data_IF_674072657122
#
_entry.id   IF_674072657122
#
_cell.length_a   1.000
_cell.length_b   1.000
_cell.length_c   1.000
_cell.angle_alpha   90.00
_cell.angle_beta   90.00
_cell.angle_gamma   90.00
#
_symmetry.space_group_name_H-M   'P 1'
#
loop_
_entity.id
_entity.type
_entity.pdbx_description
1 polymer ?
#
# COMPACT_ATOMS: atom_id res chain seq x y z
N UNK A 1 12.23 -33.52 -6.33
CA UNK A 1 12.49 -32.03 -6.71
C UNK A 1 12.66 -31.46 -5.84
N UNK A 2 13.47 -30.36 -5.35
CA UNK A 2 13.98 -29.52 -4.30
C UNK A 2 12.91 -28.72 -4.62
N UNK A 3 11.87 -28.02 -3.88
CA UNK A 3 11.00 -27.16 -4.24
C UNK A 3 11.43 -25.65 -4.37
N UNK A 4 10.97 -25.03 -5.20
CA UNK A 4 11.56 -23.65 -5.10
C UNK A 4 11.24 -22.45 -4.08
N UNK A 5 11.91 -21.70 -3.69
CA UNK A 5 11.73 -20.83 -2.69
C UNK A 5 11.28 -19.91 -3.24
N UNK A 6 10.32 -18.77 -3.25
CA UNK A 6 10.00 -17.78 -4.36
C UNK A 6 10.21 -16.51 -3.73
N UNK A 7 11.13 -15.26 -3.55
CA UNK A 7 11.36 -13.87 -3.19
C UNK A 7 10.52 -12.67 -4.33
N UNK A 8 9.71 -12.36 -3.53
CA UNK A 8 8.46 -11.48 -4.51
C UNK A 8 8.95 -10.44 -3.51
N UNK A 9 9.28 -9.23 -4.23
CA UNK A 9 9.90 -8.01 -3.90
C UNK A 9 8.87 -6.58 -4.52
N UNK A 10 7.72 -6.12 -3.61
CA UNK A 10 7.13 -5.09 -4.46
C UNK A 10 7.93 -3.24 -4.08
N UNK A 11 8.58 -2.80 -4.76
CA UNK A 11 8.67 -1.35 -4.89
C UNK A 11 7.40 -0.70 -4.84
N UNK A 12 6.81 0.03 -3.74
CA UNK A 12 5.56 0.71 -3.78
C UNK A 12 5.43 1.86 -4.76
N UNK A 13 4.49 2.13 -5.29
CA UNK A 13 4.24 3.18 -6.53
C UNK A 13 4.99 3.14 -7.70
N UNK A 14 6.40 1.95 -7.77
CA UNK A 14 7.27 1.73 -8.50
C UNK A 14 6.83 1.48 -10.13
N UNK A 15 6.20 2.27 -11.17
CA UNK A 15 5.76 1.53 -12.25
C UNK A 15 6.35 2.57 -13.44
N UNK A 16 5.87 1.73 -14.85
CA UNK A 16 6.68 2.07 -15.95
C UNK A 16 6.11 2.33 -17.20
N UNK A 17 4.70 2.52 -16.55
CA UNK A 17 3.47 2.99 -17.60
C UNK A 17 1.85 3.46 -16.57
N UNK A 18 1.05 4.08 -17.54
CA UNK A 18 -0.17 3.71 -16.90
C UNK A 18 -0.63 2.57 -17.23
N UNK A 19 -1.60 2.53 -16.45
CA UNK A 19 -2.72 1.43 -16.34
C UNK A 19 -3.84 1.33 -17.46
N UNK A 20 -4.56 0.57 -18.33
CA UNK A 20 -5.41 0.65 -19.00
C UNK A 20 -6.34 1.67 -18.70
N UNK A 21 -6.85 1.30 -17.57
CA UNK A 21 -8.31 2.35 -17.29
C UNK A 21 -7.55 3.61 -16.32
N UNK A 22 -6.04 4.09 -16.66
CA UNK A 22 -5.60 5.20 -15.81
C UNK A 22 -6.56 6.47 -16.56
N UNK A 23 -7.21 6.28 -17.51
CA UNK A 23 -8.13 7.81 -17.85
C UNK A 23 -8.95 8.00 -17.06
N UNK A 24 -9.75 6.73 -16.29
CA UNK A 24 -10.80 7.39 -15.65
C UNK A 24 -10.29 7.82 -14.25
N UNK A 25 -9.35 7.99 -13.72
CA UNK A 25 -8.08 8.57 -12.48
C UNK A 25 -7.78 9.62 -12.77
N UNK A 26 -7.53 10.33 -11.37
CA UNK A 26 -6.76 11.65 -11.12
C UNK A 26 -6.30 11.80 -9.54
N UNK A 27 -5.52 12.73 -9.90
CA UNK A 27 -4.99 12.84 -8.27
C UNK A 27 -4.87 14.82 -8.53
N UNK A 28 -5.53 15.00 -7.47
CA UNK A 28 -6.06 17.00 -8.30
C UNK A 28 -6.56 16.93 -9.30
N UNK A 29 -5.79 17.50 -10.07
CA UNK A 29 -6.22 17.76 -11.56
C UNK A 29 -4.93 17.32 -12.76
N UNK A 30 -4.45 16.26 -12.05
CA UNK A 30 -3.68 15.16 -13.02
C UNK A 30 -4.16 14.26 -13.40
N UNK A 31 -4.21 13.92 -14.63
CA UNK A 31 -4.68 12.48 -14.72
C UNK A 31 -3.95 11.40 -15.07
N UNK A 32 -4.17 10.70 -14.28
CA UNK A 32 -3.24 9.01 -14.48
C UNK A 32 -2.79 8.77 -15.56
N UNK A 33 -3.03 8.74 -16.96
CA UNK A 33 -3.13 8.34 -18.08
C UNK A 33 -1.43 8.96 -18.41
N UNK A 34 -0.67 9.68 -17.85
CA UNK A 34 0.33 10.34 -17.93
C UNK A 34 1.32 9.35 -16.94
N UNK A 35 0.89 8.01 -16.18
CA UNK A 35 1.34 7.90 -15.11
C UNK A 35 2.83 7.54 -15.54
N UNK A 36 4.28 7.30 -15.26
CA UNK A 36 5.37 6.97 -15.58
C UNK A 36 6.53 7.35 -14.12
N UNK A 37 6.53 6.45 -13.46
CA UNK A 37 7.18 6.60 -12.05
C UNK A 37 9.14 6.94 -12.49
N UNK A 38 9.26 5.27 -13.34
CA UNK A 38 10.68 5.57 -13.59
C UNK A 38 10.88 6.59 -15.09
N UNK A 39 10.62 6.71 -15.88
CA UNK A 39 10.81 7.57 -16.58
C UNK A 39 10.40 9.09 -16.51
N UNK A 40 9.91 9.55 -15.44
CA UNK A 40 9.69 10.62 -14.90
C UNK A 40 10.92 10.97 -13.91
N UNK A 41 11.10 10.14 -13.22
CA UNK A 41 12.45 10.01 -12.60
C UNK A 41 13.86 10.39 -13.24
N UNK A 42 13.81 9.00 -14.34
CA UNK A 42 15.16 9.36 -14.59
C UNK A 42 14.83 10.26 -15.80
N UNK A 43 14.09 11.29 -16.41
CA UNK A 43 13.99 12.43 -17.13
C UNK A 43 14.95 13.60 -15.70
N UNK A 44 13.72 13.75 -15.16
CA UNK A 44 14.40 14.59 -14.22
C UNK A 44 15.72 14.54 -13.43
N UNK A 45 16.32 13.27 -13.24
CA UNK A 45 17.59 13.22 -13.00
C UNK A 45 18.73 14.00 -14.17
N UNK A 46 18.65 13.10 -15.03
CA UNK A 46 19.58 13.56 -16.61
C UNK A 46 19.11 15.15 -16.76
N UNK A 47 17.67 15.32 -16.69
CA UNK A 47 17.82 16.71 -16.93
C UNK A 47 18.61 17.88 -16.00
N UNK A 48 18.86 17.44 -14.93
CA UNK A 48 19.11 18.58 -14.01
C UNK A 48 18.05 18.74 -12.78
N UNK A 49 16.82 18.64 -13.20
CA UNK A 49 15.79 19.15 -12.39
C UNK A 49 15.39 18.78 -10.84
N UNK A 50 15.67 17.52 -10.89
CA UNK A 50 15.52 16.93 -9.42
C UNK A 50 17.35 16.89 -8.80
N UNK A 51 18.61 16.81 -9.60
CA UNK A 51 19.74 16.50 -8.33
C UNK A 51 20.42 17.92 -9.36
N UNK A 52 21.70 17.88 -8.79
CA UNK A 52 22.46 18.75 -8.59
C UNK A 52 23.74 18.20 -8.64
N UNK A 53 24.79 17.95 -9.67
CA UNK A 53 24.85 18.55 -11.05
C UNK A 53 23.68 17.36 -11.57
N UNK A 54 23.54 17.11 -13.10
CA UNK A 54 22.77 16.77 -13.88
C UNK A 54 23.62 15.33 -14.30
N UNK A 55 22.66 14.38 -14.37
CA UNK A 55 23.24 12.91 -14.34
C UNK A 55 22.17 11.61 -14.32
N UNK A 56 22.37 10.88 -15.29
CA UNK A 56 21.29 9.56 -15.12
C UNK A 56 21.11 9.01 -13.84
N UNK A 57 20.27 8.41 -13.68
CA UNK A 57 19.95 8.46 -12.74
C UNK A 57 20.35 6.39 -12.94
N UNK A 58 20.91 5.78 -11.61
CA UNK A 58 21.92 4.86 -11.44
C UNK A 58 21.28 3.55 -11.13
N UNK A 59 20.96 2.86 -11.40
CA UNK A 59 20.07 1.46 -11.37
C UNK A 59 21.45 0.20 -11.88
N UNK A 60 22.41 0.42 -12.00
CA UNK A 60 23.23 -0.84 -12.85
C UNK A 60 22.37 -2.25 -12.21
N UNK A 61 22.27 -2.36 -11.17
CA UNK A 61 21.61 -3.65 -10.86
C UNK A 61 20.60 -3.99 -11.42
N UNK A 62 19.42 -3.44 -11.42
CA UNK A 62 18.21 -3.52 -11.86
C UNK A 62 18.06 -3.31 -13.55
N UNK A 63 19.37 -2.39 -13.67
CA UNK A 63 19.34 -3.02 -15.11
C UNK A 63 19.89 -4.19 -16.22
N UNK A 64 21.03 -4.92 -15.13
CA UNK A 64 21.15 -6.18 -15.79
C UNK A 64 20.19 -6.71 -15.42
N UNK A 65 19.26 -6.48 -14.41
CA UNK A 65 18.31 -7.73 -14.06
C UNK A 65 17.59 -7.78 -15.35
N UNK A 66 16.58 -6.53 -16.40
CA UNK A 66 16.43 -5.75 -17.18
C UNK A 66 15.00 -4.90 -17.01
N UNK A 67 14.74 -4.33 -16.29
CA UNK A 67 14.49 -3.31 -15.73
C UNK A 67 14.06 -2.24 -17.11
N UNK A 68 15.45 -1.91 -17.74
CA UNK A 68 15.56 -1.20 -19.03
C UNK A 68 14.42 -1.85 -19.97
N UNK A 69 15.24 -3.19 -20.70
CA UNK A 69 14.17 -3.43 -21.35
C UNK A 69 12.80 -3.70 -20.98
N UNK A 70 12.43 -3.76 -19.90
CA UNK A 70 10.72 -3.82 -19.75
C UNK A 70 10.75 -2.81 -20.11
N UNK A 71 10.88 -1.14 -19.53
CA UNK A 71 10.43 0.09 -19.88
C UNK A 71 10.67 -0.50 -20.93
N UNK A 72 11.39 -0.31 -22.09
CA UNK A 72 11.20 -0.61 -23.60
C UNK A 72 9.81 -1.18 -23.97
N UNK A 73 9.85 -2.43 -23.29
CA UNK A 73 8.87 -3.25 -24.09
C UNK A 73 7.88 -1.95 -23.91
N UNK A 74 6.93 -1.42 -22.74
CA UNK A 74 5.55 -0.64 -22.16
C UNK A 74 6.23 1.07 -22.77
N UNK A 75 7.32 1.35 -23.35
CA UNK A 75 7.36 2.75 -23.90
C UNK A 75 7.93 3.06 -25.07
N UNK A 76 8.57 1.93 -25.58
CA UNK A 76 9.46 2.28 -27.15
C UNK A 76 10.62 2.64 -26.90
N UNK A 77 11.09 3.33 -25.79
CA UNK A 77 12.55 3.82 -25.81
C UNK A 77 13.10 3.07 -24.25
N UNK A 78 14.31 3.58 -23.76
CA UNK A 78 14.82 3.59 -22.36
C UNK A 78 14.45 4.34 -22.02
N UNK A 79 15.07 4.89 -20.89
CA UNK A 79 14.79 5.73 -20.12
C UNK A 79 15.83 6.84 -19.77
N UNK A 80 15.38 8.10 -19.58
CA UNK A 80 16.44 8.92 -19.98
C UNK A 80 17.84 8.90 -19.43
N UNK A 81 18.48 9.50 -20.54
CA UNK A 81 20.58 9.10 -20.27
C UNK A 81 20.87 7.29 -20.04
N UNK A 82 20.12 6.23 -20.53
CA UNK A 82 20.49 4.90 -20.25
C UNK A 82 20.68 4.52 -21.16
N UNK A 83 21.57 3.25 -21.64
CA UNK A 83 21.86 2.16 -22.38
C UNK A 83 21.74 1.29 -22.38
N UNK A 84 21.68 0.36 -23.14
CA UNK A 84 21.44 -1.16 -23.37
C UNK A 84 22.90 -1.57 -22.92
N UNK A 85 22.84 -2.75 -21.68
CA UNK A 85 23.86 -3.74 -20.80
C UNK A 85 23.03 -4.99 -21.16
N UNK A 86 24.08 -5.85 -21.15
CA UNK A 86 24.50 -7.50 -20.99
C UNK A 86 23.39 -7.85 -19.71
N UNK A 87 22.58 -8.69 -19.72
CA UNK A 87 21.32 -8.79 -19.13
C UNK A 87 21.54 -10.43 -18.01
N UNK A 88 21.48 -10.31 -16.71
CA UNK A 88 21.76 -11.52 -16.08
C UNK A 88 20.52 -12.08 -15.41
N UNK A 89 19.39 -10.86 -15.93
CA UNK A 89 18.20 -11.46 -15.26
C UNK A 89 16.93 -11.76 -16.95
N UNK A 90 15.68 -11.77 -16.13
CA UNK A 90 14.51 -12.03 -17.07
C UNK A 90 13.73 -11.40 -17.10
N UNK A 91 13.29 -10.29 -18.27
CA UNK A 91 12.07 -9.48 -17.75
C UNK A 91 10.91 -9.86 -18.75
N UNK A 92 9.87 -8.82 -18.02
CA UNK A 92 8.34 -9.05 -18.61
C UNK A 92 8.38 -7.65 -18.20
N UNK A 93 7.18 -7.33 -19.12
CA UNK A 93 6.26 -6.10 -19.21
C UNK A 93 4.94 -6.74 -18.72
N UNK A 94 3.95 -6.22 -17.11
CA UNK A 94 2.56 -6.86 -17.37
C UNK A 94 2.15 -5.74 -16.83
N UNK A 95 0.67 -6.02 -17.70
CA UNK A 95 -0.89 -4.39 -17.54
C UNK A 95 -1.62 -5.03 -16.36
N UNK A 96 -2.21 -4.67 -15.31
CA UNK A 96 -2.77 -4.53 -14.69
C UNK A 96 -3.95 -4.71 -15.23
N UNK A 97 -4.88 -5.71 -14.73
CA UNK A 97 -6.54 -6.36 -15.35
C UNK A 97 -7.43 -5.82 -13.94
N UNK A 98 -7.08 -5.43 -13.16
CA UNK A 98 -7.97 -4.96 -11.84
C UNK A 98 -8.13 -3.76 -12.31
N UNK A 99 -9.79 -3.88 -11.85
CA UNK A 99 -10.29 -2.06 -11.73
C UNK A 99 -10.21 -1.63 -10.35
N UNK A 100 -9.46 -0.48 -10.21
CA UNK A 100 -9.32 0.26 -9.30
C UNK A 100 -8.24 0.77 -8.75
N UNK A 101 -8.12 1.77 -8.18
CA UNK A 101 -6.70 2.05 -8.07
C UNK A 101 -6.79 2.84 -6.47
N UNK A 102 -5.71 0.95 -6.26
CA UNK A 102 -5.70 1.42 -4.37
C UNK A 102 -4.42 0.12 -4.25
N UNK A 103 -3.76 -0.08 -3.08
CA UNK A 103 -3.06 -0.67 -2.58
C UNK A 103 -3.36 -2.44 -2.75
N UNK A 104 -4.45 -2.59 -2.25
CA UNK A 104 -4.80 -4.32 -2.24
C UNK A 104 -5.42 -4.76 -3.78
N UNK A 105 -5.93 -3.61 -4.13
CA UNK A 105 -5.54 -4.23 -6.29
C UNK A 105 -4.86 -4.97 -6.35
N UNK A 106 -3.52 -3.77 -6.74
CA UNK A 106 -2.17 -3.96 -7.21
C UNK A 106 -1.27 -5.75 -6.78
N UNK A 107 -1.71 -5.22 -5.36
CA UNK A 107 -0.86 -6.39 -4.44
C UNK A 107 -1.75 -7.63 -4.94
N UNK A 108 -2.93 -7.98 -4.37
CA UNK A 108 -3.46 -9.28 -5.06
C UNK A 108 -3.74 -9.45 -6.01
N UNK A 109 -3.68 -8.89 -6.98
CA UNK A 109 -3.38 -9.29 -8.34
C UNK A 109 -2.04 -9.76 -8.51
N UNK A 110 -1.16 -9.07 -7.90
CA UNK A 110 0.44 -10.17 -8.29
C UNK A 110 0.54 -11.30 -7.56
N UNK A 111 -0.24 -11.73 -6.82
CA UNK A 111 -0.80 -12.61 -5.96
C UNK A 111 -1.80 -13.82 -7.01
N UNK A 112 -2.11 -13.04 -8.13
CA UNK A 112 -3.06 -14.15 -8.70
C UNK A 112 -4.34 -14.03 -8.36
N UNK A 113 -4.94 -12.79 -7.65
CA UNK A 113 -6.52 -12.74 -7.69
C UNK A 113 -6.61 -11.30 -8.30
N UNK A 114 -6.73 -10.99 -9.50
CA UNK A 114 -7.59 -9.23 -10.19
C UNK A 114 -8.82 -9.51 -9.21
N UNK A 115 -8.68 -8.05 -8.76
CA UNK A 115 -10.39 -7.25 -8.48
C UNK A 115 -10.52 -6.82 -9.56
N UNK A 116 -11.68 -7.76 -9.71
CA UNK A 116 -12.96 -7.65 -11.05
C UNK A 116 -14.29 -6.94 -10.65
N UNK A 117 -14.20 -6.01 -9.68
CA UNK A 117 -15.73 -5.55 -8.76
C UNK A 117 -15.63 -3.95 -9.01
N UNK A 118 -15.87 -3.25 -8.85
CA UNK A 118 -15.58 -1.72 -8.41
C UNK A 118 -15.48 -1.23 -7.16
N UNK A 119 -15.02 -0.79 -6.42
CA UNK A 119 -14.66 -0.47 -5.45
C UNK A 119 -16.05 0.60 -4.91
N UNK A 120 -16.87 0.91 -4.03
CA UNK A 120 -17.78 1.54 -3.32
C UNK A 120 -16.31 3.05 -2.86
N UNK A 121 -16.88 3.95 -3.62
CA UNK A 121 -16.53 5.32 -2.79
C UNK A 121 -17.45 6.45 -2.24
N UNK A 122 -17.12 7.02 -1.40
CA UNK A 122 -18.59 7.87 -0.76
C UNK A 122 -18.49 9.12 -1.49
N UNK A 123 -19.27 9.49 -1.87
CA UNK A 123 -19.60 11.25 -2.30
C UNK A 123 -19.33 12.13 -1.51
N UNK A 124 -18.34 12.77 -2.37
CA UNK A 124 -18.20 14.29 -1.61
C UNK A 124 -18.80 15.29 -1.56
N UNK A 125 -20.03 15.32 -0.46
CA UNK A 125 -21.04 15.79 -0.13
C UNK A 125 -21.51 15.77 1.58
N UNK A 126 -22.10 16.67 1.82
CA UNK A 126 -22.65 16.94 3.62
C UNK A 126 -23.43 15.27 3.68
N UNK A 127 -22.65 15.02 5.02
CA UNK A 127 -23.98 13.81 5.00
C UNK A 127 -23.15 12.07 3.83
N UNK A 128 -21.89 12.13 3.44
CA UNK A 128 -21.81 11.57 2.54
C UNK A 128 -22.11 9.78 2.73
N UNK A 129 -22.28 9.40 4.41
CA UNK A 129 -22.71 7.87 4.55
C UNK A 129 -24.01 7.50 4.14
N UNK A 130 -24.36 6.51 4.07
CA UNK A 130 -25.67 5.92 3.39
C UNK A 130 -26.66 6.39 4.42
N UNK A 131 -28.21 7.02 4.92
CA UNK A 131 -28.66 6.99 6.27
C UNK A 131 -28.98 4.98 6.49
N UNK A 132 -29.13 4.38 5.62
CA UNK A 132 -29.57 3.09 6.12
C UNK A 132 -28.05 1.87 6.57
N UNK A 133 -27.10 2.43 5.99
CA UNK A 133 -25.91 2.06 6.36
C UNK A 133 -25.21 2.34 8.11
N UNK A 134 -25.16 4.06 8.17
CA UNK A 134 -25.62 4.44 9.45
C UNK A 134 -26.42 3.98 10.63
N UNK A 135 -27.67 3.78 10.30
CA UNK A 135 -29.06 3.27 11.25
C UNK A 135 -28.36 2.02 11.79
N UNK A 136 -28.10 1.19 10.77
CA UNK A 136 -27.50 -0.35 11.17
C UNK A 136 -26.08 -0.15 11.81
N UNK A 137 -25.62 0.48 12.09
CA UNK A 137 -24.20 0.61 12.48
C UNK A 137 -24.54 1.11 13.91
N UNK A 138 -25.42 2.13 14.01
CA UNK A 138 -25.63 2.57 15.37
C UNK A 138 -26.12 1.67 16.32
N UNK A 139 -27.58 1.25 15.29
CA UNK A 139 -27.99 -0.02 16.38
C UNK A 139 -26.98 -1.63 16.47
N UNK A 140 -26.09 -1.74 15.69
CA UNK A 140 -25.38 -2.95 16.18
C UNK A 140 -23.80 -2.73 17.11
N UNK A 141 -23.71 -1.80 16.81
CA UNK A 141 -22.69 -0.96 18.28
C UNK A 141 -22.89 -0.34 19.26
N UNK A 142 -24.66 -0.30 19.46
CA UNK A 142 -25.03 1.29 21.10
C UNK A 142 -24.37 2.32 20.70
N UNK A 143 -24.24 2.95 19.70
CA UNK A 143 -23.97 4.53 19.71
C UNK A 143 -25.00 4.64 18.84
N UNK A 144 -25.14 6.21 19.59
CA UNK A 144 -26.51 7.04 19.51
C UNK A 144 -26.35 7.90 18.06
N UNK A 145 -25.12 8.41 17.78
CA UNK A 145 -24.87 9.39 16.53
C UNK A 145 -23.19 9.05 16.51
N UNK A 146 -23.06 9.87 15.23
CA UNK A 146 -21.98 10.12 14.96
C UNK A 146 -21.27 12.10 14.69
N UNK A 147 -20.59 12.43 14.97
CA UNK A 147 -19.91 13.35 14.15
C UNK A 147 -19.09 13.35 12.85
N UNK A 148 -18.84 14.59 12.13
CA UNK A 148 -18.53 14.30 10.81
C UNK A 148 -19.04 13.93 10.00
N UNK A 149 -19.16 12.83 9.42
CA UNK A 149 -19.87 11.91 7.88
C UNK A 149 -19.91 13.03 6.74
N UNK A 150 -18.63 13.19 6.84
CA UNK A 150 -18.05 13.59 5.52
C UNK A 150 -16.69 13.60 4.85
N UNK A 151 -16.20 13.64 3.83
CA UNK A 151 -14.84 13.97 3.15
C UNK A 151 -14.04 14.90 4.20
N UNK A 152 -12.75 14.41 4.63
CA UNK A 152 -11.92 15.25 5.42
C UNK A 152 -10.48 14.90 5.30
N UNK A 153 -9.26 15.37 5.43
CA UNK A 153 -8.09 15.31 5.70
C UNK A 153 -8.25 15.09 7.18
N UNK A 154 -7.64 14.00 7.88
CA UNK A 154 -7.51 13.44 9.30
C UNK A 154 -7.01 14.45 10.21
N UNK A 155 -6.35 15.45 9.59
CA UNK A 155 -5.41 16.75 10.52
C UNK A 155 -6.51 17.41 11.03
N UNK A 156 -7.20 17.61 9.84
CA UNK A 156 -8.46 19.11 9.85
C UNK A 156 -9.53 18.28 10.74
N UNK A 157 -10.11 17.67 10.06
CA UNK A 157 -11.25 16.60 10.90
C UNK A 157 -10.97 16.49 12.80
N UNK A 158 -9.96 16.70 13.08
CA UNK A 158 -9.49 16.25 14.65
C UNK A 158 -9.29 17.77 15.11
N UNK A 159 -9.17 18.64 14.35
CA UNK A 159 -8.69 20.07 14.86
C UNK A 159 -10.50 20.84 15.08
N UNK A 160 -11.11 20.53 14.25
CA UNK A 160 -12.42 21.08 13.60
C UNK A 160 -13.46 20.07 14.89
N UNK A 161 -13.41 19.36 15.44
CA UNK A 161 -14.20 18.09 15.84
C UNK A 161 -14.06 17.85 16.95
N UNK A 162 -12.48 17.22 17.08
CA UNK A 162 -11.91 16.65 18.36
C UNK A 162 -12.61 17.42 19.92
N UNK A 163 -12.65 18.75 20.30
CA UNK A 163 -13.27 19.33 21.51
C UNK A 163 -14.52 18.52 21.86
N UNK A 164 -15.51 18.95 20.58
CA UNK A 164 -16.75 18.08 20.21
C UNK A 164 -16.84 16.40 20.89
N UNK A 165 -15.69 15.96 19.79
CA UNK A 165 -15.66 14.60 20.53
C UNK A 165 -15.50 13.90 21.45
N UNK A 166 -14.64 14.59 22.40
CA UNK A 166 -14.58 14.41 23.55
C UNK A 166 -15.87 15.20 24.69
N UNK A 167 -16.37 16.12 24.30
CA UNK A 167 -17.37 16.70 25.39
C UNK A 167 -18.51 15.71 25.56
N UNK A 168 -18.91 15.14 23.92
CA UNK A 168 -20.21 14.42 23.84
C UNK A 168 -20.00 12.42 23.87
N UNK A 169 -19.14 12.04 23.83
CA UNK A 169 -18.26 10.91 23.58
C UNK A 169 -18.93 10.41 21.74
N UNK A 170 -19.43 11.05 20.85
CA UNK A 170 -19.43 10.74 20.19
C UNK A 170 -18.37 10.31 18.90
N UNK A 171 -18.31 9.37 17.98
CA UNK A 171 -17.30 9.23 16.95
C UNK A 171 -16.87 10.35 16.32
N UNK A 172 -15.89 10.14 15.77
CA UNK A 172 -16.09 11.18 14.65
C UNK A 172 -16.01 10.43 13.39
N UNK A 173 -16.92 10.21 12.10
CA UNK A 173 -16.92 9.37 11.21
C UNK A 173 -16.72 10.30 10.12
N UNK A 174 -15.71 9.61 9.40
CA UNK A 174 -15.24 10.62 7.67
C UNK A 174 -14.60 9.65 6.83
N UNK A 175 -14.71 9.79 5.51
CA UNK A 175 -13.87 9.55 4.60
C UNK A 175 -12.72 10.55 3.94
N UNK A 176 -12.12 9.66 2.42
CA UNK A 176 -10.99 10.57 2.11
C UNK A 176 -11.35 10.14 0.33
N UNK A 177 -10.20 10.35 -0.26
CA UNK A 177 -10.11 9.99 -1.29
C UNK A 177 -10.45 8.57 -2.20
N UNK A 178 -10.20 7.51 -1.07
CA UNK A 178 -9.78 6.24 -0.90
C UNK A 178 -11.36 5.53 -0.63
N UNK A 179 -11.16 4.18 -1.32
CA UNK A 179 -12.38 3.40 -0.47
C UNK A 179 -12.20 3.00 0.55
N UNK A 180 -12.59 3.95 1.96
CA UNK A 180 -12.13 3.24 3.03
C UNK A 180 -13.85 4.56 4.27
N UNK A 181 -13.62 3.79 5.46
CA UNK A 181 -14.48 4.19 6.65
C UNK A 181 -13.73 4.51 7.61
N UNK A 182 -13.36 6.01 7.78
CA UNK A 182 -12.88 6.39 8.85
C UNK A 182 -13.34 6.34 10.24
N UNK A 183 -13.02 5.99 11.46
CA UNK A 183 -13.65 6.36 12.94
C UNK A 183 -11.64 7.08 13.67
N UNK A 184 -12.43 8.09 14.15
CA UNK A 184 -11.41 8.77 15.17
C UNK A 184 -12.18 8.99 15.98
N UNK A 185 -11.39 8.65 17.07
CA UNK A 185 -11.87 8.64 18.77
C UNK A 185 -10.42 8.96 19.36
N UNK A 186 -10.67 10.03 21.12
CA UNK A 186 -9.58 10.04 21.80
C UNK A 186 -9.42 8.99 22.46
N UNK A 187 -7.94 8.58 22.45
CA UNK A 187 -7.63 6.96 23.32
C UNK A 187 -8.51 7.36 24.41
N UNK A 188 -8.11 7.94 25.69
CA UNK A 188 -8.41 8.26 27.13
C UNK A 188 -9.79 8.13 27.11
N UNK A 189 -10.46 8.94 26.28
CA UNK A 189 -11.90 10.00 26.91
C UNK A 189 -12.96 8.47 26.42
N UNK A 190 -12.80 8.12 25.15
CA UNK A 190 -13.98 7.09 24.61
C UNK A 190 -13.08 5.79 24.65
N UNK A 191 -11.96 5.06 25.08
CA UNK A 191 -11.05 4.35 24.92
C UNK A 191 -10.96 3.78 23.85
N UNK A 192 -9.80 3.04 23.61
CA UNK A 192 -8.73 2.27 22.46
C UNK A 192 -9.84 1.08 22.12
N UNK A 193 -9.98 0.23 23.02
CA UNK A 193 -10.51 -0.52 22.81
C UNK A 193 -12.36 -0.61 22.62
N UNK A 194 -12.47 0.14 22.76
CA UNK A 194 -13.89 0.57 22.47
C UNK A 194 -14.13 1.13 20.86
N UNK A 195 -12.57 1.61 20.56
CA UNK A 195 -12.74 2.21 19.26
C UNK A 195 -12.58 0.79 18.39
N UNK A 196 -11.65 -0.28 18.88
CA UNK A 196 -11.12 -0.74 17.78
C UNK A 196 -12.66 -2.20 17.58
N UNK A 197 -13.31 -2.28 19.07
CA UNK A 197 -14.58 -2.84 18.82
C UNK A 197 -15.99 -2.09 17.92
N UNK A 198 -16.11 -0.90 17.61
CA UNK A 198 -16.21 -0.20 16.96
C UNK A 198 -16.73 -0.23 15.46
N UNK A 199 -14.87 -0.39 15.23
CA UNK A 199 -14.27 -0.16 13.59
C UNK A 199 -14.84 -1.62 13.59
N UNK A 200 -14.40 -2.75 14.79
CA UNK A 200 -14.80 -4.02 13.91
C UNK A 200 -16.44 -4.35 13.83
N UNK A 201 -16.88 -3.69 14.67
CA UNK A 201 -18.72 -3.88 14.19
C UNK A 201 -18.75 -3.38 12.76
N UNK A 202 -18.42 -1.87 12.56
CA UNK A 202 -18.56 -1.18 10.93
C UNK A 202 -18.00 -1.88 9.62
N UNK A 203 -17.24 -2.98 10.11
CA UNK A 203 -16.18 -3.52 9.16
C UNK A 203 -17.57 -5.41 9.07
N UNK A 204 -17.65 -5.63 9.67
CA UNK A 204 -18.54 -6.65 9.81
C UNK A 204 -20.04 -5.55 9.33
N UNK A 205 -20.70 -4.96 9.53
CA UNK A 205 -22.06 -4.09 8.49
C UNK A 205 -21.82 -3.67 7.10
N UNK A 206 -20.45 -3.78 6.69
CA UNK A 206 -20.11 -3.59 5.41
C UNK A 206 -19.87 -4.47 4.75
N UNK A 207 -19.21 -5.54 5.22
CA UNK A 207 -18.87 -6.85 4.73
C UNK A 207 -20.30 -7.64 4.22
N UNK A 208 -21.41 -7.49 5.30
CA UNK A 208 -22.94 -7.80 4.85
C UNK A 208 -23.80 -7.08 3.95
N UNK A 209 -23.01 -6.10 3.65
CA UNK A 209 -23.62 -4.49 2.65
C UNK A 209 -23.30 -5.34 1.13
N UNK A 210 -24.17 -4.36 0.22
CA UNK A 210 -23.81 -4.25 -1.17
C UNK A 210 -22.39 -3.51 -1.33
N UNK A 211 -21.96 -2.68 -0.67
CA UNK A 211 -20.75 -1.53 -0.69
C UNK A 211 -19.61 -2.06 -0.30
N UNK A 212 -18.50 -2.58 -1.50
CA UNK A 212 -17.52 -2.73 -1.51
C UNK A 212 -16.56 -1.58 -1.08
N UNK A 213 -16.09 -1.17 0.43
CA UNK A 213 -15.49 -0.53 0.70
C UNK A 213 -14.39 -1.26 1.58
N UNK A 214 -13.05 -1.10 0.86
CA UNK A 214 -11.51 -1.67 1.18
C UNK A 214 -11.07 -2.04 2.47
N UNK A 215 -11.60 -0.51 3.32
CA UNK A 215 -10.94 -0.46 4.61
C UNK A 215 -11.55 0.10 5.59
N UNK A 216 -11.79 0.25 6.94
CA UNK A 216 -12.03 0.47 7.78
C UNK A 216 -10.79 0.79 9.15
N UNK A 217 -10.68 1.77 9.36
CA UNK A 217 -9.83 2.23 9.94
C UNK A 217 -9.58 3.12 10.78
N UNK A 218 -9.31 2.54 12.08
CA UNK A 218 -9.46 2.97 13.46
C UNK A 218 -8.15 3.98 13.45
N UNK A 219 -8.84 5.68 14.09
CA UNK A 219 -7.78 6.86 13.97
C UNK A 219 -7.93 7.14 15.64
N UNK A 220 -6.99 6.56 16.09
CA UNK A 220 -6.92 7.18 18.23
C UNK A 220 -6.04 8.10 17.55
N UNK A 221 -6.50 9.40 18.51
CA UNK A 221 -5.59 10.33 19.12
C UNK A 221 -5.73 10.53 20.11
N UNK A 222 -4.18 11.73 20.83
CA UNK A 222 -4.63 12.59 21.90
C UNK A 222 -4.53 13.93 22.23
N UNK A 223 -4.74 14.64 23.47
CA UNK A 223 -4.42 15.84 23.34
C UNK A 223 -5.33 16.60 24.62
N UNK A 224 -5.30 17.76 25.00
CA UNK A 224 -6.31 18.35 25.85
C UNK A 224 -7.57 18.80 25.05
N UNK A 225 -8.79 19.34 25.45
CA UNK A 225 -9.58 19.65 25.21
C UNK A 225 -9.41 20.94 23.81
N UNK A 226 -8.70 21.25 24.50
CA UNK A 226 -8.34 22.43 23.75
C UNK A 226 -7.17 22.30 23.21
N UNK A 227 -6.91 21.54 22.45
CA UNK A 227 -6.17 21.41 21.16
C UNK A 227 -4.67 21.27 21.93
N UNK A 228 -3.48 21.10 20.98
CA UNK A 228 -3.62 20.52 19.87
C UNK A 228 -4.12 19.03 19.93
N UNK A 229 -4.30 18.50 18.43
CA UNK A 229 -5.11 17.11 18.90
C UNK A 229 -3.10 15.84 17.92
N UNK A 230 -3.32 15.30 18.96
CA UNK A 230 -2.15 13.98 17.92
C UNK A 230 -2.48 13.18 17.72
N UNK A 231 -2.18 12.39 16.35
CA UNK A 231 -2.80 10.59 15.64
C UNK A 231 -1.64 9.97 16.99
N UNK A 232 -2.26 8.92 17.35
CA UNK A 232 -1.43 7.88 18.24
C UNK A 232 -0.65 7.05 17.05
N UNK A 233 0.08 6.00 17.60
CA UNK A 233 0.28 5.11 16.74
C UNK A 233 -0.20 4.19 16.47
N UNK A 234 -1.59 3.90 17.62
CA UNK A 234 -2.53 2.69 17.64
C UNK A 234 -3.54 2.88 17.09
N UNK A 235 -3.08 3.24 15.10
CA UNK A 235 -3.96 3.64 14.12
C UNK A 235 -4.40 1.57 13.98
N UNK A 236 -5.48 0.95 13.56
CA UNK A 236 -5.75 -0.14 13.24
C UNK A 236 -6.40 -0.12 11.45
N UNK A 237 -6.17 -0.71 10.88
CA UNK A 237 -6.67 -1.08 9.11
C UNK A 237 -7.36 -2.25 9.55
N UNK A 238 -8.52 -2.07 9.12
CA UNK A 238 -9.29 -3.72 9.02
C UNK A 238 -9.86 -3.43 7.54
N UNK A 239 -8.84 -4.30 7.06
CA UNK A 239 -9.02 -4.29 5.21
C UNK A 239 -9.86 -5.48 4.85
N UNK A 240 -10.63 -5.74 3.90
CA UNK A 240 -11.69 -6.53 3.41
C UNK A 240 -10.48 -7.69 2.99
N UNK A 241 -10.60 -9.12 3.13
CA UNK A 241 -9.83 -9.58 2.58
C UNK A 241 -9.82 -10.20 1.58
N UNK A 242 -8.76 -10.51 0.48
CA UNK A 242 -9.02 -11.11 -1.07
C UNK A 242 -10.01 -11.94 -1.07
N UNK A 243 -10.78 -11.59 -2.56
CA UNK A 243 -12.26 -12.41 -2.98
C UNK A 243 -11.74 -13.93 -3.38
N UNK A 244 -10.36 -14.23 -3.40
CA UNK A 244 -10.82 -15.77 -3.80
C UNK A 244 -9.13 -16.13 -3.32
N UNK A 245 -8.73 -17.15 -3.01
CA UNK A 245 -7.36 -17.44 -2.40
C UNK A 245 -5.88 -17.14 -3.37
N UNK A 246 -5.17 -16.29 -2.47
CA UNK A 246 -4.16 -15.66 -3.23
C UNK A 246 -2.72 -17.25 -3.26
N UNK A 247 -1.64 -16.65 -4.38
CA UNK A 247 -0.51 -17.39 -3.72
C UNK A 247 -0.03 -17.25 -2.42
N UNK A 248 0.14 -16.54 -1.41
CA UNK A 248 0.27 -16.54 -0.21
C UNK A 248 -0.66 -17.73 0.77
N UNK A 249 -2.01 -17.50 0.36
CA UNK A 249 -2.99 -18.90 0.88
C UNK A 249 -2.92 -20.36 0.31
N UNK A 250 -2.77 -20.28 -0.80
CA UNK A 250 -2.48 -21.65 -1.47
C UNK A 250 -0.72 -21.87 -0.73
N UNK A 251 0.47 -21.12 -0.96
CA UNK A 251 1.38 -21.86 -0.20
C UNK A 251 1.04 -21.99 1.76
N UNK A 252 0.15 -21.08 2.55
CA UNK A 252 -0.15 -21.84 3.49
C UNK A 252 -0.91 -22.74 3.54
N UNK A 253 -1.54 -23.47 3.06
CA UNK A 253 -2.74 -24.14 2.98
C UNK A 253 -1.72 -25.71 2.87
N UNK A 254 -0.80 -25.56 1.76
CA UNK A 254 0.40 -26.19 1.27
C UNK A 254 1.24 -26.94 2.70
N UNK A 255 1.11 -26.04 3.52
CA UNK A 255 1.84 -26.16 5.17
C UNK A 255 3.67 -25.84 4.36
N UNK A 256 3.19 -24.62 3.84
CA UNK A 256 4.76 -23.85 3.04
C UNK A 256 4.45 -22.41 3.50
N UNK A 257 5.73 -22.20 4.32
CA UNK A 257 5.80 -21.06 4.63
C UNK A 257 5.46 -19.52 3.74
N UNK A 258 4.82 -18.89 4.23
CA UNK A 258 4.28 -17.99 3.46
C UNK A 258 4.47 -16.25 4.36
N UNK A 259 5.60 -15.93 4.44
CA UNK A 259 6.08 -15.18 4.71
C UNK A 259 6.03 -13.46 4.78
N UNK A 260 5.42 -12.39 5.03
CA UNK A 260 4.56 -11.45 4.67
C UNK A 260 5.47 -10.45 5.86
N UNK A 261 6.38 -9.59 5.17
CA UNK A 261 7.19 -8.45 5.19
C UNK A 261 7.03 -6.74 5.38
N UNK A 262 7.03 -6.24 5.97
CA UNK A 262 6.22 -4.19 6.70
C UNK A 262 4.87 -4.76 6.18
N UNK A 263 4.04 -4.05 5.01
CA UNK A 263 3.04 -3.82 5.39
C UNK A 263 2.01 -5.22 4.46
N UNK A 264 2.58 -6.44 4.22
CA UNK A 264 2.03 -7.52 3.48
C UNK A 264 0.83 -7.85 4.27
N UNK A 265 1.04 -8.38 5.66
CA UNK A 265 -0.17 -8.62 6.52
C UNK A 265 -1.30 -7.98 6.29
N UNK A 266 -0.88 -6.81 6.66
CA UNK A 266 -2.21 -5.69 6.65
C UNK A 266 -2.95 -6.05 5.09
N UNK A 267 -2.29 -5.58 4.19
CA UNK A 267 -2.76 -6.00 2.60
C UNK A 267 -3.70 -7.13 2.48
N UNK A 268 -3.46 -8.03 2.64
CA UNK A 268 -4.03 -9.41 2.66
C UNK A 268 -4.86 -9.85 3.85
N UNK A 269 -4.98 -8.60 4.81
CA UNK A 269 -5.94 -8.78 5.85
C UNK A 269 -5.67 -9.88 6.52
N UNK A 270 -4.53 -10.51 6.64
CA UNK A 270 -3.75 -11.23 7.66
C UNK A 270 -3.87 -12.70 6.78
N UNK A 271 -4.65 -12.93 5.68
CA UNK A 271 -5.20 -14.35 4.77
C UNK A 271 -3.66 -14.89 4.54
N UNK A 272 -3.64 -15.95 4.72
CA UNK A 272 -2.56 -16.89 3.97
C UNK A 272 -1.00 -16.23 4.54
N UNK A 273 -1.22 -15.91 6.13
CA UNK A 273 0.62 -15.02 6.06
C UNK A 273 0.85 -16.20 7.10
N UNK A 274 1.76 -16.83 7.27
CA UNK A 274 2.43 -17.80 8.24
C UNK A 274 3.08 -17.32 9.08
N UNK A 275 3.99 -16.13 8.75
CA UNK A 275 4.50 -15.58 9.84
C UNK A 275 4.35 -13.91 9.14
N UNK A 276 4.53 -13.28 10.16
CA UNK A 276 4.52 -11.55 9.89
C UNK A 276 5.40 -10.69 10.62
N UNK A 277 5.55 -10.00 9.95
CA UNK A 277 7.68 -9.66 10.11
C UNK A 277 6.77 -8.14 9.97
N UNK A 278 6.93 -7.24 11.11
CA UNK A 278 6.58 -6.15 10.82
C UNK A 278 7.89 -5.16 10.57
N UNK A 279 8.03 -4.38 9.77
CA UNK A 279 9.23 -3.64 10.00
C UNK A 279 8.86 -2.39 9.15
N UNK A 280 9.39 -1.25 9.01
CA UNK A 280 9.49 0.16 8.72
C UNK A 280 10.46 0.94 8.40
N UNK A 281 10.93 1.34 7.29
CA UNK A 281 12.05 2.46 6.91
C UNK A 281 12.64 0.76 5.87
N UNK A 282 13.60 1.84 4.95
CA UNK A 282 13.65 0.71 3.58
C UNK A 282 15.31 -0.08 4.04
N UNK A 283 15.56 0.22 5.40
CA UNK A 283 16.87 -0.03 6.05
C UNK A 283 16.06 -1.28 7.21
N UNK A 284 15.57 -1.13 7.72
CA UNK A 284 14.13 -2.60 8.33
C UNK A 284 13.92 -3.44 7.29
N UNK A 285 13.10 -2.91 6.42
CA UNK A 285 12.60 -3.95 5.08
C UNK A 285 13.65 -4.89 4.82
N UNK A 286 14.85 -4.28 4.39
CA UNK A 286 15.85 -4.96 3.93
C UNK A 286 16.25 -6.09 4.53
N UNK A 287 16.80 -5.22 6.22
CA UNK A 287 17.31 -6.20 6.95
C UNK A 287 16.65 -7.70 7.35
N UNK A 288 15.25 -7.67 7.10
CA UNK A 288 14.09 -8.14 7.46
C UNK A 288 14.04 -9.19 6.41
N UNK A 289 13.86 -8.86 5.52
CA UNK A 289 13.88 -9.42 4.32
C UNK A 289 15.35 -10.24 3.64
N UNK A 290 16.42 -10.05 3.94
CA UNK A 290 17.49 -10.92 4.40
C UNK A 290 17.42 -11.83 5.05
N UNK A 291 16.73 -11.73 6.63
CA UNK A 291 16.83 -12.93 7.55
C UNK A 291 15.54 -13.37 6.75
N UNK A 292 14.75 -12.89 6.46
CA UNK A 292 13.23 -14.27 6.33
C UNK A 292 13.91 -14.95 4.82
N UNK A 293 14.56 -14.57 3.72
CA UNK A 293 15.22 -15.88 3.22
C UNK A 293 16.11 -16.29 3.65
N UNK A 294 16.60 -16.17 5.03
CA UNK A 294 17.78 -17.22 5.32
C UNK A 294 17.10 -18.33 6.39
N UNK A 295 15.67 -18.18 6.81
CA UNK A 295 14.79 -18.87 7.60
C UNK A 295 13.66 -19.96 6.70
N UNK A 296 13.74 -19.47 5.49
CA UNK A 296 12.68 -19.58 4.30
C UNK A 296 12.97 -21.04 3.87
N UNK A 297 12.05 -21.88 4.28
CA UNK A 297 11.67 -23.31 3.93
C UNK A 297 11.34 -23.42 2.28
N UNK A 298 11.89 -24.70 1.96
CA UNK A 298 12.08 -24.98 0.18
C UNK A 298 10.71 -24.77 0.05
N UNK A 299 10.00 -24.48 -0.84
CA UNK A 299 9.00 -24.52 -1.57
C UNK A 299 7.84 -23.35 -1.06
N UNK A 300 8.55 -22.56 0.13
CA UNK A 300 8.20 -21.33 0.77
C UNK A 300 7.84 -19.71 -0.37
N UNK A 301 7.21 -19.17 0.29
CA UNK A 301 7.06 -17.67 -0.60
C UNK A 301 7.95 -16.65 0.83
N UNK A 302 8.70 -15.73 0.25
CA UNK A 302 8.88 -14.39 1.37
C UNK A 302 8.62 -13.51 -0.01
N UNK A 303 7.41 -12.80 1.00
CA UNK A 303 6.75 -11.14 0.18
C UNK A 303 7.37 -9.70 0.81
N UNK A 304 8.11 -9.19 -0.07
CA UNK A 304 8.29 -8.11 0.87
C UNK A 304 7.53 -6.41 0.08
N UNK A 305 6.95 -5.27 0.98
CA UNK A 305 6.79 -4.07 0.24
C UNK A 305 7.36 -3.27 0.74
N UNK A 306 8.18 -2.74 -0.09
CA UNK A 306 8.52 -1.86 -0.03
C UNK A 306 8.28 -0.32 0.05
N UNK A 307 7.46 0.26 1.29
CA UNK A 307 6.21 0.97 1.35
C UNK A 307 6.88 2.13 0.90
N UNK A 308 8.16 2.94 1.67
CA UNK A 308 8.35 4.43 1.60
C UNK A 308 8.75 4.72 0.40
N UNK A 309 8.90 4.10 -0.76
CA UNK A 309 8.78 4.73 -1.74
C UNK A 309 7.65 5.40 -2.20
N UNK A 310 6.21 4.69 -1.42
CA UNK A 310 5.05 5.22 -1.66
C UNK A 310 4.83 6.64 -0.39
N UNK A 311 5.04 5.85 0.14
CA UNK A 311 4.87 6.25 1.45
C UNK A 311 5.38 8.00 2.32
N UNK A 312 6.83 7.74 1.37
CA UNK A 312 7.72 8.85 1.84
C UNK A 312 7.51 10.00 0.56
N UNK A 313 8.15 8.83 -0.49
CA UNK A 313 8.34 9.51 -1.51
C UNK A 313 7.35 10.28 -2.93
N UNK A 314 6.92 9.13 -2.98
CA UNK A 314 5.78 8.99 -3.87
C UNK A 314 4.25 10.28 -3.79
N UNK A 315 3.59 9.94 -2.64
CA UNK A 315 2.52 10.60 -1.68
C UNK A 315 3.19 12.15 -2.46
N UNK A 316 3.98 12.33 -1.91
CA UNK A 316 4.64 13.90 -1.48
C UNK A 316 4.88 14.61 -2.99
N UNK A 317 5.03 13.27 -3.89
CA UNK A 317 5.88 13.82 -5.41
C UNK A 317 7.63 14.40 -5.49
N UNK A 318 8.45 13.89 -3.95
CA UNK A 318 9.39 13.80 -4.00
C UNK A 318 10.48 12.92 -5.00
N UNK A 319 10.36 13.63 -6.22
CA UNK A 319 11.23 12.97 -7.51
C UNK A 319 12.81 12.84 -6.89
N UNK A 320 13.37 13.54 -6.31
CA UNK A 320 15.26 13.46 -6.03
C UNK A 320 15.04 12.48 -5.21
N UNK A 321 14.41 12.42 -3.57
CA UNK A 321 14.53 11.96 -2.79
C UNK A 321 13.67 10.12 -3.45
N UNK A 322 12.80 10.11 -3.87
CA UNK A 322 12.34 8.54 -4.64
C UNK A 322 13.52 8.24 -5.62
N UNK A 323 14.27 8.96 -5.99
CA UNK A 323 15.38 8.51 -7.33
C UNK A 323 16.60 7.94 -6.69
N UNK A 324 17.06 8.87 -5.51
CA UNK A 324 17.79 8.22 -4.55
C UNK A 324 17.84 7.23 -3.57
N UNK A 325 16.63 6.99 -3.44
CA UNK A 325 16.55 5.63 -2.52
C UNK A 325 15.96 4.61 -3.45
N UNK A 326 15.60 4.99 -4.66
CA UNK A 326 16.01 3.74 -5.77
C UNK A 326 17.70 3.18 -6.02
N UNK A 327 18.52 4.11 -6.00
CA UNK A 327 20.09 4.24 -6.35
C UNK A 327 20.80 3.47 -5.22
N UNK A 328 20.29 3.69 -3.57
CA UNK A 328 20.35 2.90 -2.67
C UNK A 328 19.54 1.53 -2.48
N UNK A 329 18.62 1.23 -3.14
CA UNK A 329 18.50 0.01 -3.29
C UNK A 329 18.90 -0.90 -3.96
N UNK A 330 19.23 -0.22 -5.32
CA UNK A 330 19.70 -0.81 -6.52
C UNK A 330 21.39 -1.46 -5.54
N UNK A 331 22.23 -0.51 -5.03
CA UNK A 331 23.41 -0.95 -4.18
C UNK A 331 23.11 -2.44 -3.60
N UNK A 332 22.13 -2.27 -3.08
CA UNK A 332 21.95 -3.67 -1.91
C UNK A 332 21.25 -4.71 -2.53
N UNK A 333 21.00 -4.81 -3.87
CA UNK A 333 20.25 -5.83 -4.53
C UNK A 333 21.46 -6.80 -4.95
N UNK A 334 22.91 -6.94 -4.93
CA UNK A 334 23.71 -7.87 -4.91
C UNK A 334 23.92 -9.37 -3.50
N UNK A 335 23.60 -7.96 -2.80
CA UNK A 335 23.63 -8.63 -0.96
C UNK A 335 22.73 -9.69 -0.60
N UNK A 336 21.64 -9.40 -1.38
CA UNK A 336 19.97 -10.25 -1.60
C UNK A 336 20.71 -11.48 -2.42
N UNK A 337 20.76 -11.07 -3.69
CA UNK A 337 21.23 -12.12 -5.02
C UNK A 337 22.07 -13.40 -4.46
N UNK A 338 23.15 -12.84 -3.36
CA UNK A 338 24.22 -13.97 -3.04
C UNK A 338 23.44 -14.69 -1.84
N UNK A 339 22.09 -14.33 -1.30
CA UNK A 339 21.55 -15.21 -0.66
C UNK A 339 20.54 -16.53 -1.19
N UNK A 340 20.58 -16.25 -2.66
CA UNK A 340 19.67 -17.25 -3.34
C UNK A 340 20.16 -18.31 -3.48
N UNK A 341 20.24 -19.45 -3.36
CA UNK A 341 19.93 -20.46 -3.86
C UNK A 341 19.60 -21.05 -5.34
N UNK A 342 20.51 -21.93 -6.34
CA UNK A 342 20.37 -21.81 -7.80
C UNK A 342 18.82 -22.27 -8.20
N UNK A 343 17.99 -22.62 -7.17
CA UNK A 343 16.59 -23.14 -7.58
C UNK A 343 15.50 -22.24 -7.27
N UNK A 344 15.69 -20.52 -6.30
CA UNK A 344 15.35 -19.72 -6.04
C UNK A 344 14.45 -18.73 -7.27
N UNK A 345 13.88 -18.17 -7.09
CA UNK A 345 12.97 -17.49 -8.10
C UNK A 345 12.99 -15.89 -7.40
N UNK A 346 14.04 -14.88 -7.53
CA UNK A 346 13.32 -13.60 -7.27
C UNK A 346 12.77 -12.99 -8.29
N UNK A 347 11.22 -12.33 -7.96
CA UNK A 347 10.52 -11.28 -8.61
C UNK A 347 10.44 -9.75 -7.98
N UNK A 348 11.31 -9.15 -8.93
CA UNK A 348 11.00 -7.53 -8.59
C UNK A 348 9.82 -7.08 -9.42
#
# INVERSE_FOLDING_TARGET
>A
MNARRVILIVMDSFGIGAGPDAYKFQSGDIPDSGSDTLGHIASAFYSGTAIQPARPLRLPHLQSLGLGESYRISRGTLPAGWSRCDLSGHFACAESISTGKDTPSGHWEIAGVPVRFDWTYFPKVPACFPPSLLAEIFHRSGITSSLGNRHASGTEILEELGAEHMRTGLPIFYTSADSVFQIACHEESFGLDRLLGLCQTVRTVLDESSLKIGRVIARPFTGPASGPFLRTGNRHDYAVPPPAPTLLQRAAEDGRDAIGIGKIADIYAHTGITEEVRASGHAALWTETLAAIDRCRNGGLVMTNFVDFDAVFGHRRDTAGYGLALEEFDVRLPDLIAKLRPTDLLCL
#
